data_IF_269081904827
#
_entry.id   IF_269081904827
#
_cell.length_a   1.000
_cell.length_b   1.000
_cell.length_c   1.000
_cell.angle_alpha   90.00
_cell.angle_beta   90.00
_cell.angle_gamma   90.00
#
_symmetry.space_group_name_H-M   'P 1'
#
loop_
_entity.id
_entity.type
_entity.pdbx_description
1 polymer ?
#
# COMPACT_ATOMS: atom_id res chain seq x y z
N UNK A 1 9.74 0.26 -18.15
CA UNK A 1 10.44 0.67 -16.31
C UNK A 1 11.09 -0.62 -16.38
N UNK A 2 12.57 -1.16 -15.34
CA UNK A 2 12.96 -2.11 -14.38
C UNK A 2 11.93 -3.11 -13.65
N UNK A 3 10.98 -2.30 -13.39
CA UNK A 3 10.20 -3.62 -12.78
C UNK A 3 9.07 -3.82 -13.51
N UNK A 4 9.14 -3.67 -14.43
CA UNK A 4 8.15 -4.21 -15.59
C UNK A 4 8.64 -6.05 -16.38
N UNK A 5 10.13 -5.76 -16.04
CA UNK A 5 10.91 -6.94 -16.15
C UNK A 5 10.50 -8.22 -15.66
N UNK A 6 9.98 -7.59 -14.55
CA UNK A 6 9.82 -8.89 -13.34
C UNK A 6 8.53 -9.13 -13.48
N UNK A 7 7.99 -10.25 -14.36
CA UNK A 7 6.60 -10.69 -13.77
C UNK A 7 6.10 -11.13 -12.56
N UNK A 8 4.67 -10.89 -12.07
CA UNK A 8 4.01 -11.18 -11.04
C UNK A 8 4.39 -12.83 -10.42
N UNK A 9 4.36 -13.63 -11.46
CA UNK A 9 4.70 -15.15 -11.21
C UNK A 9 6.34 -15.11 -10.83
N UNK A 10 6.75 -14.24 -10.79
CA UNK A 10 8.55 -14.42 -10.33
C UNK A 10 8.79 -14.24 -8.81
N UNK A 11 9.78 -15.46 -8.57
CA UNK A 11 10.00 -15.71 -7.69
C UNK A 11 10.67 -14.43 -7.06
N UNK A 12 10.42 -13.42 -5.72
CA UNK A 12 11.07 -12.20 -5.60
C UNK A 12 11.27 -12.31 -3.88
N UNK A 13 12.21 -11.50 -3.04
CA UNK A 13 12.57 -11.38 -1.94
C UNK A 13 10.97 -10.80 -0.98
N UNK A 14 10.82 -11.12 0.00
CA UNK A 14 9.47 -10.10 0.52
C UNK A 14 10.33 -8.71 0.96
N UNK A 15 9.50 -7.91 1.02
CA UNK A 15 9.85 -6.65 1.10
C UNK A 15 8.73 -6.40 2.52
N UNK A 16 9.47 -6.02 3.92
CA UNK A 16 8.78 -5.11 4.55
C UNK A 16 9.01 -3.80 4.44
N UNK A 17 8.10 -3.13 4.31
CA UNK A 17 8.17 -1.28 4.43
C UNK A 17 8.43 -0.93 5.69
N UNK A 18 8.37 -1.73 6.84
CA UNK A 18 8.17 -0.43 7.85
C UNK A 18 9.72 -0.06 8.44
N UNK A 19 10.16 1.06 7.71
CA UNK A 19 11.52 1.89 7.92
C UNK A 19 10.94 2.96 9.33
N UNK A 20 9.97 3.20 9.51
CA UNK A 20 9.82 4.05 10.70
C UNK A 20 8.53 3.38 12.04
N UNK A 21 8.62 2.08 11.86
CA UNK A 21 7.44 1.57 12.48
C UNK A 21 6.30 1.26 11.96
N UNK A 22 5.28 0.35 11.84
CA UNK A 22 4.27 0.46 12.33
C UNK A 22 3.24 0.91 12.69
N UNK A 23 2.00 1.03 12.66
CA UNK A 23 0.34 1.68 13.76
C UNK A 23 1.02 0.62 14.75
N UNK A 24 0.64 -0.52 14.96
CA UNK A 24 0.20 -1.30 15.60
C UNK A 24 1.48 -1.82 16.22
N UNK A 25 2.91 -1.55 15.96
CA UNK A 25 4.06 -1.52 16.67
C UNK A 25 4.99 -0.96 15.88
N UNK A 26 5.45 0.71 16.66
CA UNK A 26 6.50 1.13 16.55
C UNK A 26 7.88 0.93 16.45
N UNK A 27 8.33 -0.40 16.84
CA UNK A 27 9.45 -1.08 16.95
C UNK A 27 9.75 -1.80 15.66
N UNK A 28 8.65 -2.42 14.77
CA UNK A 28 8.95 -2.90 13.74
C UNK A 28 10.13 -2.50 12.56
N UNK A 29 10.91 -3.26 12.09
CA UNK A 29 11.60 -2.48 10.92
C UNK A 29 11.60 -3.14 9.51
N UNK A 30 12.22 -2.56 8.51
CA UNK A 30 11.84 -2.24 7.43
C UNK A 30 12.90 -4.22 7.01
N UNK A 31 12.58 -4.66 6.32
CA UNK A 31 13.58 -5.85 5.81
C UNK A 31 13.15 -6.76 4.33
N UNK A 32 14.24 -7.22 4.13
CA UNK A 32 14.05 -8.17 2.71
C UNK A 32 13.95 -9.43 3.66
N UNK A 33 13.19 -10.38 3.20
CA UNK A 33 13.49 -12.20 3.51
C UNK A 33 13.15 -12.61 2.25
N UNK A 34 14.08 -13.94 2.21
CA UNK A 34 14.34 -14.72 1.30
C UNK A 34 15.21 -14.08 -0.11
N UNK A 35 16.41 -13.54 0.30
CA UNK A 35 16.94 -13.44 -0.80
C UNK A 35 17.83 -14.26 -0.92
N UNK A 36 18.56 -14.28 -2.30
CA UNK A 36 18.89 -15.40 -3.25
C UNK A 36 19.96 -14.70 -3.83
N UNK A 37 20.83 -15.33 -4.59
CA UNK A 37 22.26 -15.25 -5.91
C UNK A 37 21.79 -14.39 -6.92
N UNK A 38 20.64 -15.16 -7.37
CA UNK A 38 20.03 -15.16 -8.52
C UNK A 38 19.12 -13.62 -8.39
N UNK A 39 18.87 -13.18 -7.48
CA UNK A 39 17.99 -11.44 -7.00
C UNK A 39 19.05 -10.43 -7.63
N UNK A 40 18.60 -10.30 -8.97
CA UNK A 40 18.54 -8.46 -9.13
C UNK A 40 18.42 -7.52 -8.73
N UNK A 41 19.12 -6.58 -9.28
CA UNK A 41 18.46 -4.91 -8.41
C UNK A 41 16.43 -5.11 -8.97
N UNK A 42 16.47 -5.71 -10.38
CA UNK A 42 14.82 -5.35 -10.56
C UNK A 42 13.72 -6.25 -9.45
N UNK A 43 14.56 -7.26 -9.12
CA UNK A 43 14.02 -8.02 -8.23
C UNK A 43 13.59 -7.13 -6.83
N UNK A 44 14.84 -6.54 -6.55
CA UNK A 44 14.35 -5.86 -5.22
C UNK A 44 13.68 -4.91 -5.20
N UNK A 45 13.67 -4.27 -6.36
CA UNK A 45 12.66 -2.83 -6.68
C UNK A 45 10.99 -3.22 -6.49
N UNK A 46 11.15 -4.71 -7.39
CA UNK A 46 9.71 -4.81 -7.45
C UNK A 46 9.39 -5.13 -6.05
N UNK A 47 10.05 -6.45 -5.11
CA UNK A 47 9.66 -6.50 -3.74
C UNK A 47 9.58 -5.06 -3.43
N UNK A 48 9.88 -4.31 -3.13
CA UNK A 48 9.80 -2.35 -2.72
C UNK A 48 7.94 -2.46 -3.40
N UNK A 49 7.68 -2.48 -4.33
CA UNK A 49 6.49 -1.86 -4.93
C UNK A 49 5.37 -2.96 -4.23
N UNK A 50 5.84 -4.36 -4.33
CA UNK A 50 4.66 -5.32 -3.87
C UNK A 50 4.43 -4.70 -2.76
N UNK A 51 5.39 -4.78 -1.49
CA UNK A 51 5.55 -4.72 0.02
C UNK A 51 4.69 -3.80 0.13
N UNK A 52 5.12 -2.66 -0.39
CA UNK A 52 4.23 -1.40 -0.18
C UNK A 52 2.83 -1.74 -0.42
N UNK A 53 2.39 -2.01 -1.69
CA UNK A 53 1.05 -2.15 -2.14
C UNK A 53 0.32 -3.36 -0.99
N UNK A 54 1.35 -4.62 -0.44
CA UNK A 54 0.71 -5.59 0.64
C UNK A 54 0.40 -5.13 1.89
N UNK A 55 1.21 -3.89 2.31
CA UNK A 55 0.97 -3.06 3.74
C UNK A 55 0.20 -2.22 3.52
N UNK A 56 -0.83 -1.49 2.34
CA UNK A 56 -2.09 -1.19 2.20
C UNK A 56 -3.36 -1.60 2.26
N UNK A 57 -2.92 -2.86 1.26
CA UNK A 57 -4.04 -4.36 1.47
C UNK A 57 -4.21 -4.59 2.57
N UNK A 58 -3.14 -4.89 3.84
CA UNK A 58 -3.68 -5.28 5.08
C UNK A 58 -4.30 -4.36 6.16
N UNK A 59 -3.85 -2.88 5.94
CA UNK A 59 -5.12 -2.05 6.30
C UNK A 59 -6.34 -2.10 5.99
N UNK A 60 -6.42 -1.99 4.56
CA UNK A 60 -7.20 -2.17 3.45
C UNK A 60 -8.86 -3.50 4.50
N UNK A 61 -7.71 -4.40 4.75
CA UNK A 61 -8.55 -5.58 5.15
C UNK A 61 -9.68 -5.03 6.47
N UNK A 62 -8.78 -4.22 7.28
CA UNK A 62 -9.59 -3.84 8.23
C UNK A 62 -10.49 -2.90 8.53
N UNK A 63 -10.51 -2.16 7.54
CA UNK A 63 -11.31 -0.98 7.45
C UNK A 63 -12.78 -1.87 6.58
N UNK A 64 -12.23 -2.85 5.72
CA UNK A 64 -13.90 -3.58 5.64
C UNK A 64 -14.16 -5.20 6.13
N UNK A 65 -13.46 -4.92 7.56
CA UNK A 65 -14.13 -6.48 8.54
C UNK A 65 -15.22 -6.52 8.38
N UNK A 66 -16.07 -5.44 8.79
CA UNK A 66 -17.57 -5.07 8.67
C UNK A 66 -18.15 -4.59 7.95
N UNK A 67 -17.57 -4.22 6.53
CA UNK A 67 -18.02 -3.43 5.63
C UNK A 67 -18.21 -4.32 3.90
N UNK A 68 -19.00 -3.73 3.18
CA UNK A 68 -19.33 -4.44 1.66
C UNK A 68 -17.95 -4.04 1.01
N UNK A 69 -17.30 -4.83 0.40
CA UNK A 69 -16.25 -4.50 -0.63
C UNK A 69 -16.65 -3.41 -1.57
N UNK A 70 -16.02 -2.46 -2.07
CA UNK A 70 -15.94 -1.21 -2.54
C UNK A 70 -16.20 -2.12 -4.09
N UNK A 71 -16.82 -1.30 -4.95
CA UNK A 71 -17.07 -2.01 -6.42
C UNK A 71 -15.73 -1.61 -7.04
N UNK A 72 -15.05 -0.41 -6.70
CA UNK A 72 -14.16 0.12 -7.22
C UNK A 72 -12.84 0.86 -5.75
N UNK A 73 -11.57 1.12 -6.28
CA UNK A 73 -10.99 1.89 -5.02
C UNK A 73 -10.36 3.03 -6.02
N UNK A 74 -10.42 4.57 -5.16
CA UNK A 74 -9.87 5.87 -5.34
C UNK A 74 -8.84 6.14 -4.90
N UNK A 75 -7.07 6.32 -5.90
CA UNK A 75 -6.12 6.30 -5.51
C UNK A 75 -5.63 7.93 -5.94
N UNK A 76 -5.14 8.98 -5.11
CA UNK A 76 -4.27 9.94 -5.32
C UNK A 76 -3.54 9.96 -4.93
N UNK A 77 -2.23 11.45 -5.49
CA UNK A 77 -1.22 11.26 -4.86
C UNK A 77 0.52 11.23 -5.93
N UNK A 78 1.61 11.05 -5.19
CA UNK A 78 2.32 11.12 -6.16
C UNK A 78 2.89 9.77 -6.77
N UNK A 79 2.45 8.41 -5.93
CA UNK A 79 2.56 7.04 -6.77
C UNK A 79 1.76 6.80 -7.67
N UNK A 80 0.79 7.46 -8.27
CA UNK A 80 -0.51 7.76 -9.73
C UNK A 80 0.57 7.81 -10.87
N UNK A 81 1.98 8.59 -10.66
CA UNK A 81 2.71 8.63 -11.68
C UNK A 81 3.24 7.08 -12.16
N UNK A 82 3.07 6.48 -11.84
CA UNK A 82 3.93 4.75 -12.05
C UNK A 82 2.75 3.73 -12.12
N UNK A 83 2.47 3.98 -13.82
CA UNK A 83 1.50 3.41 -14.51
C UNK A 83 1.32 1.00 -13.84
N UNK A 84 3.06 1.25 -13.33
CA UNK A 84 3.13 -0.43 -13.17
C UNK A 84 2.53 -0.60 -11.98
N UNK A 85 2.76 0.67 -11.01
CA UNK A 85 2.02 0.50 -9.49
C UNK A 85 0.56 0.70 -8.97
N UNK A 86 -0.07 1.30 -9.92
CA UNK A 86 -1.05 1.39 -10.05
C UNK A 86 -1.97 0.06 -10.77
N UNK A 87 -1.37 -0.37 -11.78
CA UNK A 87 -1.33 -1.84 -12.05
C UNK A 87 -1.50 -3.12 -10.68
N UNK A 88 -0.22 -2.72 -10.72
CA UNK A 88 -0.14 -3.84 -9.23
C UNK A 88 -1.24 -3.82 -7.82
N UNK A 89 -1.63 -2.51 -8.14
CA UNK A 89 -2.94 -2.12 -6.74
C UNK A 89 -4.38 -2.82 -7.49
N UNK A 90 -4.43 -2.59 -8.43
CA UNK A 90 -5.61 -3.33 -9.11
C UNK A 90 -5.30 -4.74 -9.15
N UNK A 91 -4.26 -5.47 -9.33
CA UNK A 91 -4.31 -7.16 -9.24
C UNK A 91 -4.55 -7.75 -7.98
N UNK A 92 -3.83 -6.69 -6.33
CA UNK A 92 -3.61 -6.95 -5.47
C UNK A 92 -5.09 -6.60 -5.04
N UNK A 93 -5.99 -5.68 -5.40
CA UNK A 93 -6.66 -5.56 -4.71
C UNK A 93 -8.24 -6.33 -5.56
N UNK A 94 -8.07 -7.23 -6.19
CA UNK A 94 -8.79 -7.71 -7.28
C UNK A 94 -10.08 -7.17 -7.76
N UNK A 95 -9.81 -5.30 -7.78
CA UNK A 95 -11.14 -4.38 -8.36
C UNK A 95 -10.45 -3.15 -8.54
N UNK A 96 -11.24 -2.60 -9.60
CA UNK A 96 -11.14 -1.59 -10.50
C UNK A 96 -10.26 -0.14 -9.65
N UNK A 97 -9.42 0.05 -10.03
CA UNK A 97 -8.86 1.38 -9.14
C UNK A 97 -8.80 2.46 -10.24
N UNK A 98 -9.60 3.57 -9.67
CA UNK A 98 -9.56 4.79 -10.25
C UNK A 98 -8.28 6.19 -9.55
N UNK A 99 -7.46 6.16 -10.90
CA UNK A 99 -6.58 7.39 -10.57
C UNK A 99 -6.95 8.34 -10.96
N UNK A 100 -6.91 9.14 -9.37
CA UNK A 100 -7.61 11.25 -10.00
C UNK A 100 -6.18 11.57 -10.09
N UNK A 101 -5.98 12.13 -11.61
CA UNK A 101 -4.87 12.40 -12.32
C UNK A 101 -4.73 14.12 -11.61
N UNK A 102 -3.89 13.92 -10.34
CA UNK A 102 -3.71 15.25 -9.65
C UNK A 102 -2.94 15.85 -8.80
N UNK A 103 -2.14 16.51 -9.09
CA UNK A 103 -1.01 16.48 -8.40
C UNK A 103 -0.78 17.48 -6.70
N UNK A 104 -2.23 18.53 -6.87
CA UNK A 104 -2.51 19.03 -6.13
C UNK A 104 -4.12 19.18 -5.05
N UNK A 105 -3.68 17.85 -4.33
CA UNK A 105 -5.24 17.22 -3.84
C UNK A 105 -5.67 18.19 -2.97
N UNK A 106 -4.82 18.57 -1.88
CA UNK A 106 -4.93 19.36 -0.79
C UNK A 106 -5.40 21.19 -1.27
N UNK A 107 -4.52 21.26 -2.04
CA UNK A 107 -5.59 22.71 -3.00
C UNK A 107 -6.86 23.04 -3.27
N UNK A 108 -6.77 22.07 -4.27
CA UNK A 108 -8.35 21.41 -4.45
C UNK A 108 -9.21 21.30 -3.57
N UNK A 109 -8.58 20.70 -2.40
CA UNK A 109 -9.90 20.93 -1.20
C UNK A 109 -10.17 21.83 -0.91
N UNK A 110 -9.57 22.62 -0.23
CA UNK A 110 -9.62 24.15 0.31
C UNK A 110 -10.80 24.86 -0.81
N UNK A 111 -9.96 24.67 -1.84
CA UNK A 111 -10.76 25.30 -3.32
C UNK A 111 -12.20 25.39 -3.36
N UNK A 112 -12.60 23.78 -3.06
CA UNK A 112 -13.69 23.34 -3.01
C UNK A 112 -14.65 24.09 -1.69
N UNK A 113 -13.75 23.60 -0.65
CA UNK A 113 -14.08 24.09 0.71
C UNK A 113 -14.80 25.57 0.79
N UNK A 114 -13.96 26.59 0.26
CA UNK A 114 -13.97 27.66 -0.22
C UNK A 114 -14.93 28.51 -1.35
N UNK A 115 -15.05 27.11 -2.23
CA UNK A 115 -16.42 27.90 -3.30
C UNK A 115 -17.64 27.55 -2.42
N UNK A 116 -17.68 26.53 -1.85
CA UNK A 116 -19.13 26.36 -1.18
C UNK A 116 -19.60 27.61 0.08
N UNK A 117 -18.47 27.91 1.15
CA UNK A 117 -18.06 28.52 1.78
C UNK A 117 -18.91 29.63 1.46
N UNK A 118 -18.76 30.67 0.02
CA UNK A 118 -18.78 31.91 -0.57
C UNK A 118 -19.85 31.51 -1.36
N UNK A 119 -20.98 30.47 -1.40
CA UNK A 119 -22.30 30.16 -1.63
C UNK A 119 -21.98 30.31 -3.35
N UNK A 120 -20.96 29.63 -4.07
CA UNK A 120 -20.87 29.41 -5.14
C UNK A 120 -21.30 27.90 -5.73
N UNK A 121 -21.20 26.84 -4.72
CA UNK A 121 -22.09 25.85 -4.78
C UNK A 121 -23.11 25.58 -3.59
N UNK A 122 -23.82 25.02 -3.49
CA UNK A 122 -25.10 24.83 -2.40
C UNK A 122 -24.52 23.90 -1.44
N UNK A 123 -23.96 22.65 -1.91
CA UNK A 123 -23.31 21.62 -0.93
C UNK A 123 -21.70 21.50 -1.49
N UNK A 124 -21.01 20.35 -0.85
CA UNK A 124 -19.85 20.14 -1.17
C UNK A 124 -19.86 19.03 -1.41
N UNK A 125 -20.80 17.98 -2.06
CA UNK A 125 -21.51 17.02 -3.10
C UNK A 125 -21.38 17.55 -4.26
N UNK A 126 -22.18 18.39 -4.67
CA UNK A 126 -22.35 19.19 -5.47
C UNK A 126 -20.90 19.74 -6.19
N UNK A 127 -20.35 20.68 -5.67
CA UNK A 127 -18.90 21.43 -5.88
C UNK A 127 -18.08 20.05 -6.28
N UNK A 128 -18.25 19.19 -5.47
CA UNK A 128 -16.90 17.96 -5.42
C UNK A 128 -17.29 17.76 -7.15
N UNK A 129 -18.74 17.26 -7.65
CA UNK A 129 -19.31 16.56 -8.88
C UNK A 129 -18.55 17.97 -9.98
N UNK A 130 -18.62 18.97 -9.76
CA UNK A 130 -18.39 19.92 -10.69
C UNK A 130 -17.52 20.61 -11.26
N UNK A 131 -16.18 20.28 -9.89
CA UNK A 131 -14.91 20.99 -10.06
C UNK A 131 -13.74 19.47 -10.18
N UNK A 132 -14.37 18.27 -9.86
CA UNK A 132 -13.43 17.29 -10.21
C UNK A 132 -13.53 16.45 -11.80
N UNK A 133 -12.53 16.02 -12.14
CA UNK A 133 -12.72 15.51 -13.35
C UNK A 133 -12.92 13.38 -12.94
N UNK A 134 -13.28 12.73 -14.10
CA UNK A 134 -13.28 11.65 -13.85
C UNK A 134 -11.63 11.29 -13.78
N UNK A 135 -11.12 10.20 -13.31
CA UNK A 135 -10.43 9.57 -13.05
C UNK A 135 -9.97 8.15 -13.83
N UNK A 136 -9.07 8.06 -14.46
CA UNK A 136 -8.62 7.39 -15.16
C UNK A 136 -8.54 5.57 -14.24
N UNK A 137 -9.35 4.69 -15.08
CA UNK A 137 -9.47 2.99 -14.59
C UNK A 137 -8.65 2.55 -14.78
N UNK A 138 -8.24 2.00 -14.22
CA UNK A 138 -6.81 0.86 -14.45
C UNK A 138 -8.31 -0.46 -13.94
N UNK A 139 -8.29 -1.82 -14.73
CA UNK A 139 -8.60 -3.18 -14.21
C UNK A 139 -8.06 -4.10 -13.65
N UNK A 140 -8.16 -5.29 -12.78
CA UNK A 140 -7.47 -6.62 -12.30
C UNK A 140 -7.24 -6.99 -14.13
N UNK A 141 -5.80 -7.90 -13.76
CA UNK A 141 -5.50 -8.54 -14.51
C UNK A 141 -5.69 -9.76 -13.95
N UNK A 142 -7.29 -10.35 -14.41
CA UNK A 142 -7.59 -11.72 -13.73
C UNK A 142 -6.52 -12.88 -13.46
N UNK A 143 -5.72 -13.12 -14.62
CA UNK A 143 -4.94 -14.18 -14.36
C UNK A 143 -3.76 -13.85 -13.18
N UNK A 144 -3.29 -12.60 -12.83
CA UNK A 144 -2.71 -12.58 -11.67
C UNK A 144 -2.94 -12.30 -9.93
N UNK A 145 -4.53 -11.97 -9.98
CA UNK A 145 -4.99 -11.78 -8.89
C UNK A 145 -4.89 -13.10 -8.13
N UNK A 146 -5.24 -14.34 -8.54
CA UNK A 146 -4.62 -15.72 -7.59
C UNK A 146 -3.33 -15.50 -7.22
N UNK A 147 -2.22 -15.23 -7.99
CA UNK A 147 -0.96 -14.73 -7.81
C UNK A 147 -0.72 -14.13 -6.51
N UNK A 148 -1.08 -12.91 -6.56
CA UNK A 148 -0.78 -12.18 -5.38
C UNK A 148 -1.90 -12.54 -4.53
N UNK A 149 -2.84 -12.96 -4.38
CA UNK A 149 -3.42 -13.29 -3.55
C UNK A 149 -2.45 -14.16 -2.16
N UNK A 150 -2.00 -15.56 -2.88
CA UNK A 150 -0.98 -16.42 -2.60
C UNK A 150 0.38 -15.57 -2.07
N UNK A 151 0.89 -14.74 -2.43
CA UNK A 151 1.92 -13.47 -1.72
C UNK A 151 1.27 -12.75 -0.60
N UNK A 152 0.76 -12.28 -0.91
CA UNK A 152 0.13 -11.53 0.09
C UNK A 152 -0.43 -12.55 1.52
N UNK A 153 -1.06 -14.04 1.33
CA UNK A 153 -0.77 -14.88 2.49
C UNK A 153 0.76 -14.72 3.31
N UNK A 154 2.06 -14.85 2.28
CA UNK A 154 3.32 -15.23 2.66
C UNK A 154 3.38 -13.92 3.65
N UNK A 155 3.35 -12.63 2.47
CA UNK A 155 3.78 -11.45 3.27
C UNK A 155 3.00 -11.21 4.64
N UNK A 156 1.83 -11.57 5.07
CA UNK A 156 1.28 -11.97 6.30
C UNK A 156 2.05 -12.64 7.11
N UNK A 157 2.74 -13.73 7.07
CA UNK A 157 2.90 -14.49 7.84
C UNK A 157 4.31 -14.07 8.14
N UNK A 158 5.22 -13.58 7.05
CA UNK A 158 6.31 -12.71 7.33
C UNK A 158 6.58 -11.45 8.26
N UNK A 159 5.08 -10.81 8.36
CA UNK A 159 5.12 -9.64 9.50
C UNK A 159 4.61 -10.04 10.77
N UNK A 160 3.76 -11.20 10.70
CA UNK A 160 4.02 -11.91 12.07
C UNK A 160 4.74 -12.25 12.76
N UNK A 161 6.22 -13.16 12.28
CA UNK A 161 7.22 -13.57 12.55
C UNK A 161 8.01 -12.27 12.92
N UNK A 162 8.12 -11.35 11.74
CA UNK A 162 8.87 -10.02 12.21
C UNK A 162 8.28 -9.63 13.38
N UNK A 163 7.07 -9.41 13.59
CA UNK A 163 6.37 -8.61 15.17
C UNK A 163 7.14 -9.45 16.27
N UNK A 164 7.09 -10.71 16.10
CA UNK A 164 7.53 -11.46 17.32
C UNK A 164 8.88 -11.33 17.57
N UNK A 165 9.87 -10.88 16.27
CA UNK A 165 10.91 -10.78 17.11
C UNK A 165 10.87 -9.36 17.55
N UNK A 166 10.41 -8.40 17.00
CA UNK A 166 10.58 -7.41 17.12
C UNK A 166 10.03 -7.03 18.76
N UNK A 167 9.04 -7.53 19.31
CA UNK A 167 8.76 -7.48 21.04
C UNK A 167 9.77 -8.49 21.29
N UNK A 168 9.94 -9.97 21.65
CA UNK A 168 11.27 -10.33 22.12
C UNK A 168 12.33 -10.14 22.23
N UNK A 169 12.63 -9.50 21.53
CA UNK A 169 14.02 -8.13 21.91
C UNK A 169 14.18 -7.03 23.23
N UNK A 170 12.78 -6.81 23.79
CA UNK A 170 12.16 -6.09 24.68
C UNK A 170 12.87 -7.09 25.99
N UNK A 171 12.11 -7.93 26.15
CA UNK A 171 12.56 -8.85 27.28
C UNK A 171 13.86 -9.21 27.63
N UNK A 172 14.92 -9.28 26.34
CA UNK A 172 15.97 -9.15 26.75
C UNK A 172 16.63 -7.88 26.75
N UNK A 173 16.01 -6.89 26.96
CA UNK A 173 17.08 -5.63 27.61
C UNK A 173 16.59 -5.12 28.81
N UNK A 174 15.44 -5.22 29.45
CA UNK A 174 15.05 -5.19 30.76
C UNK A 174 16.19 -6.07 31.81
N UNK A 175 16.00 -7.55 31.00
CA UNK A 175 16.50 -8.71 31.71
C UNK A 175 18.12 -8.31 31.99
N UNK A 176 18.36 -7.46 30.89
CA UNK A 176 20.00 -6.90 31.06
C UNK A 176 20.36 -5.99 31.46
N UNK A 177 19.02 -5.28 32.07
CA UNK A 177 19.69 -3.69 33.02
C UNK A 177 19.44 -4.16 34.07
N UNK A 178 18.37 -5.12 34.55
CA UNK A 178 18.35 -5.61 35.99
C UNK A 178 19.93 -6.59 36.42
N UNK A 179 20.38 -6.88 35.35
CA UNK A 179 21.36 -7.30 35.84
C UNK A 179 23.28 -7.03 35.88
N UNK A 180 22.59 -5.41 35.77
CA UNK A 180 23.74 -4.64 36.05
C UNK A 180 23.20 -3.44 36.78
N UNK A 181 22.48 -3.29 37.57
CA UNK A 181 21.95 -2.93 38.87
C UNK A 181 22.29 -3.61 40.06
#
# INVERSE_FOLDING_TARGET
EMVEQILPETEIPIFLPYLRGQRNNPKARGCWVGLCPEHSKAHLLRAVYEGVVFSHMMQIEYLFLNREKPSKMRIAGGATSSKVWMQMFADVLGIPVEIVPMNEMGAKGIAITAAVALGGYPDIKTAVHEMTEPGIMIYPRGEYVDIYKKKFKYFKAVVEIADEISCSNENKKSFREEQNS
#
